data_IF_465713278990
#
_entry.id   IF_465713278990
#
_cell.length_a   1.000
_cell.length_b   1.000
_cell.length_c   1.000
_cell.angle_alpha   90.00
_cell.angle_beta   90.00
_cell.angle_gamma   90.00
#
_symmetry.space_group_name_H-M   'P 1'
#
loop_
_entity.id
_entity.type
_entity.pdbx_description
1 polymer ?
#
# COMPACT_ATOMS: atom_id res chain seq x y z
N UNK A 1 -29.47 9.18 1.69
CA UNK A 1 -28.73 8.52 2.04
C UNK A 1 -27.64 8.45 1.02
N UNK A 2 -26.24 8.39 1.23
CA UNK A 2 -25.37 7.61 0.64
C UNK A 2 -25.12 6.42 0.53
N UNK A 3 -25.03 5.52 -0.12
CA UNK A 3 -25.46 4.23 0.10
C UNK A 3 -23.67 3.84 -0.28
N UNK A 4 -23.05 2.14 -0.64
CA UNK A 4 -21.99 2.00 -0.67
C UNK A 4 -22.34 1.47 -2.17
N UNK A 5 -23.57 0.96 -2.87
CA UNK A 5 -23.66 0.90 -4.09
C UNK A 5 -23.99 1.70 -5.21
N UNK A 6 -24.27 2.65 -3.97
CA UNK A 6 -24.23 4.17 -5.26
C UNK A 6 -22.79 4.89 -5.63
N UNK A 7 -21.80 4.60 -4.83
CA UNK A 7 -20.35 4.99 -4.91
C UNK A 7 -20.04 4.12 -5.60
N UNK A 8 -20.10 2.73 -5.95
CA UNK A 8 -19.53 1.66 -6.61
C UNK A 8 -20.14 1.79 -8.32
N UNK A 9 -21.14 2.46 -8.23
CA UNK A 9 -21.90 2.88 -9.59
C UNK A 9 -21.21 3.86 -10.30
N UNK A 10 -20.84 4.87 -9.41
CA UNK A 10 -19.96 6.34 -9.61
C UNK A 10 -18.61 6.04 -10.21
N UNK A 11 -17.80 5.06 -9.75
CA UNK A 11 -16.56 4.67 -9.46
C UNK A 11 -16.59 3.65 -10.92
N UNK A 12 -17.67 3.16 -11.09
CA UNK A 12 -17.83 2.40 -12.40
C UNK A 12 -17.61 3.04 -13.73
N UNK A 13 -18.48 3.86 -13.47
CA UNK A 13 -19.00 4.41 -14.94
C UNK A 13 -17.66 5.51 -14.98
N UNK A 14 -16.98 5.68 -14.10
CA UNK A 14 -15.82 7.24 -14.24
C UNK A 14 -14.15 6.33 -14.52
N UNK A 15 -14.18 7.04 -16.18
CA UNK A 15 -12.71 6.35 -16.69
C UNK A 15 -11.47 6.82 -16.22
N UNK A 16 -11.52 7.99 -15.24
CA UNK A 16 -10.36 8.06 -14.11
C UNK A 16 -10.95 7.83 -12.71
N UNK A 17 -9.92 7.87 -11.60
CA UNK A 17 -9.97 7.85 -10.01
C UNK A 17 -10.83 9.61 -9.94
N UNK A 18 -11.76 9.22 -8.93
CA UNK A 18 -11.94 10.32 -8.49
C UNK A 18 -12.05 10.94 -7.08
N UNK A 19 -12.03 12.14 -6.54
CA UNK A 19 -11.82 12.25 -5.28
C UNK A 19 -13.27 12.46 -4.69
N UNK A 20 -13.05 12.53 -3.31
CA UNK A 20 -14.14 12.08 -2.63
C UNK A 20 -15.38 13.55 -3.01
N UNK A 21 -14.88 14.85 -3.29
CA UNK A 21 -15.93 15.88 -3.55
C UNK A 21 -16.55 15.43 -5.03
N UNK A 22 -15.85 15.14 -6.25
CA UNK A 22 -16.07 14.98 -7.58
C UNK A 22 -17.13 13.21 -7.02
N UNK A 23 -17.36 12.38 -6.16
CA UNK A 23 -18.20 11.89 -5.85
C UNK A 23 -19.47 12.17 -5.21
N UNK A 24 -19.54 12.89 -4.30
CA UNK A 24 -20.45 13.63 -3.33
C UNK A 24 -21.24 14.13 -4.59
N UNK A 25 -20.97 14.98 -5.46
CA UNK A 25 -20.88 15.75 -6.40
C UNK A 25 -22.51 15.25 -7.28
N UNK A 26 -21.26 13.68 -7.86
CA UNK A 26 -22.02 13.04 -8.94
C UNK A 26 -23.47 12.36 -7.81
N UNK A 27 -23.28 12.05 -6.97
CA UNK A 27 -24.19 11.49 -6.03
C UNK A 27 -25.87 12.82 -5.34
N UNK A 28 -24.63 13.62 -5.61
CA UNK A 28 -26.01 14.96 -5.02
C UNK A 28 -25.89 14.49 -3.29
N UNK A 29 -24.93 14.00 -2.28
CA UNK A 29 -24.93 13.45 -1.06
C UNK A 29 -24.00 14.55 -0.37
N UNK A 30 -23.72 13.60 0.93
CA UNK A 30 -22.77 14.80 1.63
C UNK A 30 -21.13 14.14 1.24
N UNK A 31 -20.21 14.70 1.73
CA UNK A 31 -18.74 14.17 0.94
C UNK A 31 -18.50 13.44 2.35
N UNK A 32 -18.57 13.92 4.21
CA UNK A 32 -18.34 13.48 5.15
C UNK A 32 -18.81 11.63 4.95
N UNK A 33 -20.03 11.33 4.24
CA UNK A 33 -20.79 10.11 4.04
C UNK A 33 -20.03 9.67 3.11
N UNK A 34 -19.56 10.16 2.04
CA UNK A 34 -18.85 9.56 0.68
C UNK A 34 -17.34 9.04 1.50
N UNK A 35 -17.18 9.82 2.36
CA UNK A 35 -15.39 9.61 3.09
C UNK A 35 -15.50 8.52 4.14
N UNK A 36 -16.26 8.38 4.62
CA UNK A 36 -16.67 7.18 5.74
C UNK A 36 -16.95 5.85 5.03
N UNK A 37 -18.05 5.73 4.17
CA UNK A 37 -18.14 4.68 3.04
C UNK A 37 -16.92 4.16 2.38
N UNK A 38 -15.91 4.84 1.88
CA UNK A 38 -14.66 4.46 1.12
C UNK A 38 -13.90 4.25 1.96
N UNK A 39 -13.60 4.35 3.33
CA UNK A 39 -12.48 4.20 4.19
C UNK A 39 -13.05 3.11 5.27
N UNK A 40 -14.00 2.64 4.77
CA UNK A 40 -14.43 0.90 6.30
C UNK A 40 -14.68 0.09 4.65
N UNK A 41 -14.80 0.49 3.89
CA UNK A 41 -14.93 -0.90 2.57
C UNK A 41 -13.46 -0.83 2.03
N UNK A 42 -12.32 -1.85 2.16
CA UNK A 42 -10.58 -2.04 1.80
C UNK A 42 -10.75 -2.77 0.34
N UNK A 43 -11.72 -3.80 0.43
CA UNK A 43 -11.93 -4.40 -0.44
C UNK A 43 -12.08 -4.14 -1.57
N UNK A 44 -13.45 -2.99 -2.05
CA UNK A 44 -14.11 -2.79 -3.21
C UNK A 44 -13.66 -1.31 -3.76
N UNK A 45 -13.25 -0.40 -3.03
CA UNK A 45 -12.56 1.19 -2.81
C UNK A 45 -10.82 0.84 -2.97
N UNK A 46 -10.11 1.58 -3.90
CA UNK A 46 -8.60 0.99 -3.87
C UNK A 46 -8.24 2.93 -3.61
N UNK A 47 -7.52 3.52 -2.65
CA UNK A 47 -7.02 4.73 -2.76
C UNK A 47 -6.10 5.31 -3.64
N UNK A 48 -5.83 5.74 -4.36
CA UNK A 48 -5.11 6.53 -5.06
C UNK A 48 -4.05 8.02 -4.92
N UNK A 49 -2.93 8.02 -4.89
CA UNK A 49 -2.35 8.99 -5.17
C UNK A 49 -2.84 10.34 -5.63
N UNK A 50 -2.76 11.75 -5.01
CA UNK A 50 -3.63 12.60 -4.98
C UNK A 50 -4.72 12.31 -4.69
N UNK A 51 -5.60 11.82 -3.47
CA UNK A 51 -6.70 11.88 -2.84
C UNK A 51 -7.78 11.41 -3.93
N UNK A 52 -7.62 10.57 -4.65
CA UNK A 52 -8.53 9.92 -5.83
C UNK A 52 -9.05 8.10 -5.36
N UNK A 53 -9.74 7.72 -5.72
CA UNK A 53 -10.25 6.80 -5.99
C UNK A 53 -11.03 6.08 -7.12
N UNK A 54 -10.68 4.40 -6.55
CA UNK A 54 -11.33 4.20 -8.14
C UNK A 54 -11.36 2.23 -7.74
N UNK A 55 -12.86 1.98 -8.08
CA UNK A 55 -13.24 0.53 -7.48
C UNK A 55 -11.82 -0.20 -7.82
N UNK A 56 -11.37 -1.29 -6.73
CA UNK A 56 -11.00 -2.52 -6.74
C UNK A 56 -11.22 -3.12 -8.20
N UNK A 57 -10.45 -3.29 -9.20
CA UNK A 57 -10.10 -4.04 -10.02
C UNK A 57 -10.42 -5.68 -9.26
N UNK A 58 -11.92 -6.55 -9.39
CA UNK A 58 -11.75 -7.67 -9.29
C UNK A 58 -11.10 -8.13 -10.38
N UNK A 59 -9.35 -9.49 -9.79
CA UNK A 59 -8.86 -9.75 -10.46
C UNK A 59 -9.35 -10.62 -11.65
N UNK A 60 -9.85 -9.65 -12.61
CA UNK A 60 -10.13 -10.70 -14.20
C UNK A 60 -8.56 -11.21 -14.33
N UNK A 61 -8.43 -12.87 -14.40
CA UNK A 61 -7.63 -13.28 -14.72
C UNK A 61 -7.87 -12.88 -16.45
N UNK A 62 -7.58 -11.67 -16.76
CA UNK A 62 -7.24 -11.42 -18.42
C UNK A 62 -5.99 -12.04 -18.60
N UNK A 63 -5.99 -12.93 -19.94
CA UNK A 63 -4.52 -13.70 -19.93
C UNK A 63 -3.78 -12.30 -20.94
N UNK A 64 -2.63 -12.45 -20.19
CA UNK A 64 -1.59 -12.05 -20.38
C UNK A 64 -1.25 -11.98 -22.09
N UNK A 65 -1.53 -10.89 -22.94
CA UNK A 65 -0.62 -10.52 -24.07
C UNK A 65 0.77 -10.81 -23.99
N UNK A 66 1.67 -10.48 -25.11
CA UNK A 66 2.75 -10.63 -25.09
C UNK A 66 3.65 -8.91 -25.00
N UNK A 67 4.09 -8.35 -24.14
CA UNK A 67 4.67 -7.22 -24.41
C UNK A 67 5.21 -7.06 -25.82
N UNK A 68 5.35 -5.64 -26.45
CA UNK A 68 5.76 -5.40 -27.90
C UNK A 68 7.92 -5.39 -27.10
N UNK A 69 8.25 -4.89 -27.67
CA UNK A 69 9.64 -5.03 -27.23
C UNK A 69 10.20 -3.24 -27.18
N UNK A 70 11.60 -3.45 -26.29
CA UNK A 70 11.58 -2.17 -25.54
C UNK A 70 12.42 -1.08 -26.51
N UNK A 71 11.80 0.49 -26.42
CA UNK A 71 12.55 1.55 -26.56
C UNK A 71 13.95 2.05 -25.97
N UNK A 72 14.76 2.55 -26.47
CA UNK A 72 15.91 2.44 -26.13
C UNK A 72 15.96 3.53 -25.32
N UNK A 73 17.05 3.22 -24.85
CA UNK A 73 17.33 3.82 -23.24
C UNK A 73 18.16 5.62 -23.33
N UNK A 74 17.28 6.46 -22.41
CA UNK A 74 17.65 7.92 -23.08
C UNK A 74 17.71 8.50 -21.47
N UNK A 75 18.96 8.46 -21.16
CA UNK A 75 19.27 9.22 -19.56
C UNK A 75 19.04 10.87 -20.36
N UNK A 76 18.00 11.35 -18.64
CA UNK A 76 18.25 12.45 -18.10
C UNK A 76 17.67 12.74 -17.07
N UNK A 77 18.61 12.88 -16.05
CA UNK A 77 18.62 12.81 -14.27
C UNK A 77 17.60 13.86 -13.82
N UNK A 78 16.47 13.95 -14.02
CA UNK A 78 15.61 14.76 -13.23
C UNK A 78 15.27 14.77 -11.80
N UNK A 79 15.87 15.22 -10.80
CA UNK A 79 15.89 15.29 -9.25
C UNK A 79 14.42 15.27 -8.74
N UNK A 80 14.38 13.79 -8.15
CA UNK A 80 12.99 13.68 -7.14
C UNK A 80 13.45 12.27 -6.71
N UNK A 81 14.26 12.22 -5.55
CA UNK A 81 14.78 10.75 -5.40
C UNK A 81 13.46 10.37 -4.49
N UNK A 82 12.59 9.62 -5.30
CA UNK A 82 11.54 8.31 -4.65
C UNK A 82 12.77 7.10 -4.73
N UNK A 83 13.22 7.07 -3.63
CA UNK A 83 14.39 6.08 -3.40
C UNK A 83 14.16 4.63 -4.81
N UNK A 84 14.55 4.18 -5.45
CA UNK A 84 15.08 3.02 -6.01
C UNK A 84 14.85 1.76 -5.83
N UNK A 85 14.25 1.10 -6.53
CA UNK A 85 13.68 -0.23 -6.02
C UNK A 85 14.94 -1.15 -5.85
N UNK A 86 14.78 -1.81 -4.60
CA UNK A 86 16.40 -2.31 -4.19
C UNK A 86 16.27 -2.77 -3.13
N UNK A 87 17.42 -4.09 -3.00
CA UNK A 87 16.77 -4.63 -1.34
C UNK A 87 17.53 -3.85 -0.40
N UNK A 88 17.02 -3.41 0.43
CA UNK A 88 17.47 -2.47 1.77
C UNK A 88 18.43 -2.89 2.65
N UNK A 89 17.43 -4.41 3.21
CA UNK A 89 18.43 -5.21 4.04
C UNK A 89 17.89 -6.73 4.14
N UNK A 90 18.92 -7.74 4.34
CA UNK A 90 18.24 -9.09 5.13
C UNK A 90 19.15 -9.25 6.52
N UNK A 91 17.95 -10.17 6.94
CA UNK A 91 18.23 -10.06 8.69
C UNK A 91 18.21 -11.38 9.06
N UNK A 92 18.86 -12.61 9.37
CA UNK A 92 18.87 -13.21 9.54
C UNK A 92 18.82 -14.10 11.19
N UNK A 93 17.56 -14.61 11.52
CA UNK A 93 17.56 -15.12 12.82
C UNK A 93 18.31 -16.20 13.37
N UNK A 94 18.19 -16.67 14.31
CA UNK A 94 18.68 -17.57 15.35
C UNK A 94 18.40 -19.39 14.53
N UNK A 95 16.92 -19.18 14.40
CA UNK A 95 16.00 -20.31 13.63
C UNK A 95 16.69 -20.41 12.14
N UNK A 96 17.55 -19.67 11.95
CA UNK A 96 17.57 -20.10 10.10
C UNK A 96 16.74 -19.32 9.39
N UNK A 97 15.71 -18.63 9.81
CA UNK A 97 14.94 -17.94 8.89
C UNK A 97 15.66 -16.35 8.63
N UNK A 98 15.63 -16.02 7.34
CA UNK A 98 15.89 -14.93 6.78
C UNK A 98 14.61 -13.95 6.13
N UNK A 99 14.85 -12.85 6.91
CA UNK A 99 13.68 -11.57 6.43
C UNK A 99 14.54 -10.96 5.39
N UNK A 100 14.12 -11.03 4.24
CA UNK A 100 14.61 -10.06 2.93
C UNK A 100 13.70 -8.89 3.14
N UNK A 101 14.12 -7.98 3.13
CA UNK A 101 13.37 -6.27 3.00
C UNK A 101 14.22 -5.44 1.89
N UNK A 102 12.53 -5.15 0.94
CA UNK A 102 12.85 -4.61 0.16
C UNK A 102 11.95 -3.35 -0.30
N UNK A 103 12.08 -2.49 -1.13
CA UNK A 103 11.51 -1.01 -1.11
C UNK A 103 11.24 -1.14 -2.81
N UNK A 104 9.66 -1.40 -3.08
CA UNK A 104 9.24 -0.85 -4.95
C UNK A 104 7.59 -0.38 -4.69
N UNK A 105 7.77 0.19 -6.04
CA UNK A 105 6.22 0.68 -5.57
C UNK A 105 5.23 -0.74 -5.52
N UNK A 106 3.89 -0.40 -5.27
CA UNK A 106 2.79 -1.37 -4.67
C UNK A 106 1.54 -1.01 -5.47
N UNK A 107 0.66 -1.36 -6.12
CA UNK A 107 -0.44 -1.16 -6.32
C UNK A 107 -1.66 -1.54 -5.26
N UNK A 108 -1.35 -1.12 -4.07
CA UNK A 108 -2.26 -1.11 -2.84
C UNK A 108 -2.16 -0.15 -2.13
N UNK A 109 -2.92 -0.03 -1.53
CA UNK A 109 -3.04 0.82 -0.08
C UNK A 109 -2.05 0.42 1.19
N UNK A 110 -1.31 -0.91 1.15
CA UNK A 110 -0.73 -1.19 2.07
C UNK A 110 0.70 -0.60 2.04
N UNK A 111 1.39 -0.43 2.76
CA UNK A 111 3.02 0.43 3.39
C UNK A 111 3.86 -0.71 2.94
N UNK A 112 3.11 -2.03 3.20
CA UNK A 112 4.08 -2.84 3.09
C UNK A 112 3.51 -4.30 2.77
N UNK A 113 4.22 -5.58 1.79
CA UNK A 113 3.68 -6.61 1.57
C UNK A 113 4.63 -8.13 2.27
N UNK A 114 3.91 -8.74 2.75
CA UNK A 114 4.66 -10.20 2.92
C UNK A 114 4.64 -11.37 1.94
N UNK A 115 5.66 -11.67 1.59
CA UNK A 115 5.99 -12.77 1.21
C UNK A 115 6.91 -14.05 1.11
N UNK A 116 6.27 -15.17 1.70
CA UNK A 116 7.16 -16.70 2.16
C UNK A 116 7.62 -17.49 0.89
N UNK A 117 9.05 -17.67 0.82
CA UNK A 117 9.56 -18.75 -0.15
C UNK A 117 10.42 -20.00 1.08
N UNK A 118 9.81 -20.73 0.92
CA UNK A 118 10.99 -21.66 1.84
C UNK A 118 11.29 -21.27 2.78
N UNK A 119 12.74 -20.56 3.25
CA UNK A 119 13.58 -20.18 4.95
C UNK A 119 13.24 -18.56 4.75
N UNK A 120 13.21 -18.18 3.81
CA UNK A 120 13.23 -16.40 3.33
C UNK A 120 11.58 -15.82 3.27
N UNK A 121 11.75 -15.35 4.04
CA UNK A 121 10.22 -14.00 4.44
C UNK A 121 10.82 -12.53 3.66
N UNK A 122 9.88 -12.41 2.70
CA UNK A 122 10.13 -11.40 1.76
C UNK A 122 9.26 -10.09 2.58
N UNK A 123 9.99 -8.87 3.10
CA UNK A 123 9.24 -8.15 3.49
C UNK A 123 9.17 -7.00 2.23
N UNK A 124 8.16 -6.43 1.52
CA UNK A 124 8.40 -5.32 0.72
C UNK A 124 7.73 -4.19 1.24
N UNK A 125 8.37 -3.45 1.39
CA UNK A 125 8.13 -1.98 1.80
C UNK A 125 7.53 -0.99 0.32
N UNK A 126 6.26 -0.48 0.22
CA UNK A 126 5.37 0.48 -0.84
C UNK A 126 6.07 1.73 -1.08
N UNK A 127 7.02 1.58 -1.90
CA UNK A 127 7.68 2.82 -1.80
C UNK A 127 6.84 4.17 -2.64
N UNK A 128 5.78 3.90 -3.12
CA UNK A 128 4.57 5.21 -3.44
C UNK A 128 3.25 5.25 -1.99
N UNK A 129 3.38 4.44 -0.97
CA UNK A 129 2.86 4.96 0.41
C UNK A 129 3.36 6.27 0.67
N UNK A 130 2.45 7.22 1.25
CA UNK A 130 2.47 8.57 1.71
C UNK A 130 3.30 8.76 2.93
N UNK A 131 2.69 7.82 3.70
CA UNK A 131 3.49 7.19 4.90
C UNK A 131 5.20 7.88 4.78
N UNK A 132 5.74 7.21 3.66
CA UNK A 132 7.39 7.20 2.75
C UNK A 132 7.66 8.48 2.65
N UNK A 133 6.89 9.67 2.86
CA UNK A 133 7.22 10.85 1.99
C UNK A 133 7.46 12.01 3.24
N UNK A 134 7.30 11.97 4.10
CA UNK A 134 6.92 12.54 5.28
C UNK A 134 8.05 11.60 6.48
N UNK A 135 7.77 10.66 7.04
CA UNK A 135 8.64 9.61 7.81
C UNK A 135 9.84 9.53 7.07
N UNK A 136 11.03 8.65 7.66
CA UNK A 136 11.73 7.71 7.89
C UNK A 136 11.29 6.63 7.31
N UNK A 137 12.14 6.22 6.52
CA UNK A 137 11.78 5.04 5.78
C UNK A 137 12.69 3.56 6.97
N UNK A 138 12.13 2.83 7.08
CA UNK A 138 12.66 1.53 8.03
C UNK A 138 14.14 1.01 7.52
N UNK A 139 14.64 0.13 7.87
CA UNK A 139 15.61 -0.23 7.12
C UNK A 139 16.69 0.53 6.20
N UNK A 140 16.17 1.27 5.83
CA UNK A 140 17.67 2.00 5.05
C UNK A 140 18.59 2.19 6.01
N UNK A 141 19.73 2.47 5.02
CA UNK A 141 21.12 2.54 5.72
C UNK A 141 21.02 4.47 5.54
N UNK A 142 21.32 4.87 6.80
CA UNK A 142 21.02 6.50 7.20
C UNK A 142 22.01 6.39 8.28
N UNK A 143 22.35 7.56 8.42
CA UNK A 143 23.09 8.03 9.71
C UNK A 143 22.46 8.41 10.82
N UNK A 144 21.26 8.02 10.55
CA UNK A 144 20.17 8.51 11.88
C UNK A 144 19.48 7.02 12.15
N UNK A 145 20.35 6.20 13.12
CA UNK A 145 20.36 5.43 13.58
C UNK A 145 18.99 5.70 14.81
N UNK A 146 18.45 6.40 14.71
CA UNK A 146 17.19 6.70 15.76
C UNK A 146 16.52 5.41 16.43
N UNK A 147 16.35 5.15 18.07
CA UNK A 147 15.58 4.23 18.45
C UNK A 147 13.53 3.86 17.90
N UNK A 148 13.47 4.89 17.64
CA UNK A 148 12.25 4.40 16.77
C UNK A 148 12.46 4.10 15.85
N UNK A 149 13.24 4.16 15.00
CA UNK A 149 13.81 3.53 13.73
C UNK A 149 13.66 2.06 13.67
N UNK A 150 14.38 1.64 14.85
CA UNK A 150 14.85 0.16 15.30
C UNK A 150 13.30 -0.38 16.18
N UNK A 151 12.79 0.34 16.49
CA UNK A 151 11.28 0.06 17.08
C UNK A 151 10.32 -0.46 15.97
N UNK A 152 10.56 0.14 14.76
CA UNK A 152 9.86 0.10 13.58
C UNK A 152 10.54 -0.93 12.77
N UNK A 153 12.06 -1.49 12.80
CA UNK A 153 12.07 -2.49 12.24
C UNK A 153 11.64 -3.74 12.89
N UNK A 154 11.54 -3.81 14.57
CA UNK A 154 11.07 -4.94 14.88
C UNK A 154 9.91 -5.28 14.61
N UNK A 155 8.80 -4.09 15.07
CA UNK A 155 7.35 -4.41 14.83
C UNK A 155 7.02 -5.09 13.08
N UNK A 156 7.76 -4.57 12.33
CA UNK A 156 7.72 -4.92 10.67
C UNK A 156 8.24 -6.41 10.66
N UNK A 157 8.98 -6.90 11.27
CA UNK A 157 9.94 -8.01 11.40
C UNK A 157 9.08 -9.04 12.18
N UNK A 158 8.40 -8.68 13.46
CA UNK A 158 7.63 -9.28 13.99
C UNK A 158 6.12 -9.91 13.73
N UNK A 159 5.33 -8.79 12.03
CA UNK A 159 4.61 -8.61 11.36
C UNK A 159 4.74 -9.64 10.29
N UNK A 160 6.21 -9.82 9.91
CA UNK A 160 6.14 -10.68 8.58
C UNK A 160 6.23 -12.24 8.99
N UNK A 161 6.61 -12.37 10.06
CA UNK A 161 6.94 -13.64 11.21
C UNK A 161 5.22 -14.30 11.63
N UNK A 162 4.67 -13.40 11.71
CA UNK A 162 3.20 -13.44 12.03
C UNK A 162 2.63 -13.92 10.66
N UNK A 163 2.45 -13.21 10.02
CA UNK A 163 1.75 -13.64 8.42
C UNK A 163 2.37 -14.55 8.07
N UNK A 164 3.60 -15.03 7.85
CA UNK A 164 4.04 -16.24 7.42
C UNK A 164 3.73 -17.65 8.30
N UNK A 165 3.48 -17.44 9.67
CA UNK A 165 3.43 -18.72 10.33
C UNK A 165 2.04 -18.83 10.51
N UNK A 166 1.00 -17.79 9.79
CA UNK A 166 -0.47 -18.35 9.61
C UNK A 166 -0.55 -19.29 8.73
N UNK A 167 -1.68 -20.18 9.03
CA UNK A 167 -2.49 -21.56 7.96
C UNK A 167 -2.78 -20.58 6.77
N UNK A 168 -2.89 -20.60 6.17
CA UNK A 168 -3.25 -20.21 3.81
C UNK A 168 -5.27 -20.06 4.73
N UNK A 169 -6.06 -19.67 3.47
CA UNK A 169 -7.51 -19.56 3.94
C UNK A 169 -7.63 -18.64 4.32
N UNK A 170 -8.96 -18.61 5.35
CA UNK A 170 -9.34 -17.41 5.53
C UNK A 170 -8.74 -16.36 6.53
N UNK A 171 -8.22 -17.01 7.45
CA UNK A 171 -7.33 -16.36 8.62
C UNK A 171 -6.21 -15.58 7.92
N UNK A 172 -5.69 -15.96 7.09
CA UNK A 172 -4.16 -15.26 6.48
C UNK A 172 -5.36 -14.09 5.51
N UNK A 173 -6.38 -14.86 4.73
CA UNK A 173 -6.68 -13.42 4.34
C UNK A 173 -7.41 -12.18 4.77
N UNK A 174 -7.53 -12.05 6.07
CA UNK A 174 -8.29 -11.35 6.96
C UNK A 174 -7.02 -10.69 7.42
N UNK A 175 -5.70 -11.09 7.75
CA UNK A 175 -4.45 -10.86 8.18
C UNK A 175 -4.15 -9.92 6.80
N UNK A 176 -4.09 -10.34 6.05
CA UNK A 176 -3.76 -9.59 4.56
C UNK A 176 -4.33 -8.19 4.25
N UNK A 177 -5.97 -8.63 4.87
CA UNK A 177 -6.98 -7.51 4.26
C UNK A 177 -6.55 -6.19 5.68
N UNK A 178 -6.09 -6.55 7.00
CA UNK A 178 -5.80 -5.84 8.01
C UNK A 178 -4.68 -5.27 7.61
N UNK A 179 -3.96 -5.40 7.13
CA UNK A 179 -2.81 -5.13 6.53
C UNK A 179 -2.95 -4.16 5.63
N UNK A 180 -3.72 -4.14 4.93
CA UNK A 180 -4.21 -2.82 3.62
C UNK A 180 -5.18 -1.71 4.50
N UNK A 181 -6.09 -2.17 5.44
CA UNK A 181 -6.77 -1.22 6.14
C UNK A 181 -5.62 -0.37 6.73
N UNK A 182 -4.99 -1.30 7.63
CA UNK A 182 -3.61 -0.43 8.32
C UNK A 182 -3.18 0.76 7.36
N UNK A 183 -2.47 0.42 6.20
CA UNK A 183 -1.88 1.47 5.38
C UNK A 183 -2.88 2.66 5.11
N UNK A 184 -4.55 2.40 4.89
CA UNK A 184 -5.49 3.26 4.67
C UNK A 184 -5.78 4.34 5.61
N UNK A 185 -5.18 3.59 7.24
CA UNK A 185 -5.82 4.15 8.42
C UNK A 185 -4.51 4.83 8.40
N UNK A 186 -3.21 4.90 8.03
CA UNK A 186 -2.04 5.57 7.94
C UNK A 186 -2.38 6.80 7.80
N UNK A 187 -3.04 6.75 6.06
CA UNK A 187 -3.08 7.68 5.21
C UNK A 187 -3.87 8.96 5.38
N UNK A 188 -5.01 8.33 5.93
CA UNK A 188 -6.38 9.58 6.94
C UNK A 188 -5.37 9.65 8.17
N UNK A 189 -4.61 9.49 9.33
CA UNK A 189 -3.81 10.01 10.17
C UNK A 189 -2.76 10.74 10.24
N UNK A 190 -2.24 11.02 8.90
CA UNK A 190 -1.45 11.95 8.09
C UNK A 190 -1.82 13.06 7.90
N UNK A 191 -3.14 12.63 6.97
CA UNK A 191 -3.94 13.75 6.95
C UNK A 191 -4.48 14.74 7.80
N UNK A 192 -5.22 14.48 8.82
CA UNK A 192 -5.63 14.75 10.10
C UNK A 192 -4.57 15.49 11.09
N UNK A 193 -3.25 14.60 10.98
CA UNK A 193 -2.00 15.91 11.35
C UNK A 193 -1.20 16.66 10.74
N UNK A 194 -2.00 16.80 9.70
CA UNK A 194 -1.60 18.13 8.58
C UNK A 194 -2.32 19.16 8.60
N UNK A 195 -3.57 19.07 8.97
CA UNK A 195 -4.64 20.19 9.32
C UNK A 195 -4.61 20.44 10.62
N UNK A 196 -3.29 20.56 11.14
CA UNK A 196 -3.29 21.13 12.91
C UNK A 196 -2.02 21.86 12.83
#
# INVERSE_FOLDING_TARGET
MTTRDDIIKVLSQAAAPLSVTEIATALGGDVGQCDAILWQEPQEFVWQPGHKWMLASAKSHASRAPAPPDPPDARTPYVMSTGAPGQLRALTLSSGVVIAVNRRPLDSDAFFTVRSAGNTITLTLNSTHELFTSMPTPFEENDDSSPYKKLCEVLLSAWALYEDALPGGSIKRATEDSRLLWGRRVIEMLRESHDD
#
